data_IF_964327465314
#
_entry.id   IF_964327465314
#
_cell.length_a   1.000
_cell.length_b   1.000
_cell.length_c   1.000
_cell.angle_alpha   90.00
_cell.angle_beta   90.00
_cell.angle_gamma   90.00
#
_symmetry.space_group_name_H-M   'P 1'
#
loop_
_entity.id
_entity.type
_entity.pdbx_description
1 polymer ?
#
# COMPACT_ATOMS: atom_id res chain seq x y z
N UNK A 1 -21.60 -24.19 8.18
CA UNK A 1 -20.96 -23.97 9.43
C UNK A 1 -20.12 -23.01 8.92
N UNK A 2 -19.20 -22.43 10.12
CA UNK A 2 -19.36 -20.82 9.90
C UNK A 2 -18.35 -20.28 8.66
N UNK A 3 -18.67 -19.49 7.76
CA UNK A 3 -17.61 -18.77 6.59
C UNK A 3 -17.07 -17.47 7.28
N UNK A 4 -15.68 -17.83 7.86
CA UNK A 4 -14.91 -16.79 8.57
C UNK A 4 -15.30 -15.18 7.56
N UNK A 5 -16.14 -14.72 7.29
CA UNK A 5 -15.98 -13.09 7.11
C UNK A 5 -15.37 -12.63 8.13
N UNK A 6 -13.74 -11.45 8.08
CA UNK A 6 -13.64 -10.19 8.26
C UNK A 6 -12.79 -10.10 9.03
N UNK A 7 -11.63 -9.29 8.38
CA UNK A 7 -10.73 -8.75 9.30
C UNK A 7 -9.42 -9.64 8.77
N UNK A 8 -8.81 -9.68 8.17
CA UNK A 8 -7.35 -10.02 8.07
C UNK A 8 -6.78 -8.69 8.49
N UNK A 9 -6.15 -9.07 9.99
CA UNK A 9 -5.41 -8.38 10.65
C UNK A 9 -3.87 -8.16 9.85
N UNK A 10 -3.58 -7.48 9.44
CA UNK A 10 -2.78 -7.19 8.52
C UNK A 10 -1.58 -7.23 9.77
N UNK A 11 -0.99 -8.28 9.25
CA UNK A 11 0.12 -9.23 9.61
C UNK A 11 1.02 -7.99 9.91
N UNK A 12 1.74 -7.52 11.19
CA UNK A 12 3.29 -6.97 11.03
C UNK A 12 4.26 -7.87 11.03
N UNK A 13 5.09 -6.88 10.21
CA UNK A 13 6.29 -8.08 9.93
C UNK A 13 7.15 -7.78 11.17
N UNK A 14 7.09 -7.03 11.72
CA UNK A 14 7.91 -6.51 13.31
C UNK A 14 7.20 -7.59 13.77
N UNK A 15 6.24 -8.50 14.10
CA UNK A 15 5.89 -9.48 14.87
C UNK A 15 7.12 -10.63 14.64
N UNK A 16 7.98 -10.84 13.64
CA UNK A 16 8.74 -11.82 13.02
C UNK A 16 10.14 -11.16 13.70
N UNK A 17 10.24 -9.99 14.40
CA UNK A 17 11.29 -10.03 15.13
C UNK A 17 11.99 -10.82 15.67
N UNK A 18 13.46 -11.26 15.48
CA UNK A 18 14.41 -12.74 16.33
C UNK A 18 14.41 -12.35 17.37
N UNK A 19 14.60 -13.07 18.43
CA UNK A 19 15.27 -12.56 19.67
C UNK A 19 16.88 -12.42 19.92
N UNK A 20 17.32 -12.08 20.52
CA UNK A 20 19.09 -12.15 20.65
C UNK A 20 19.36 -13.49 20.96
N UNK A 21 20.24 -14.03 20.76
CA UNK A 21 21.08 -15.94 21.14
C UNK A 21 21.61 -15.68 22.05
N UNK A 22 22.85 -14.65 22.12
CA UNK A 22 24.05 -14.62 23.02
C UNK A 22 25.20 -14.68 22.45
N UNK A 23 25.16 -14.97 21.24
CA UNK A 23 26.27 -15.71 20.14
C UNK A 23 26.39 -14.81 19.27
N UNK A 24 27.92 -14.06 18.94
CA UNK A 24 28.13 -12.30 18.72
C UNK A 24 27.70 -12.22 17.01
N UNK A 25 28.22 -13.98 16.65
CA UNK A 25 27.98 -13.84 14.71
C UNK A 25 26.39 -14.22 14.49
N UNK A 26 25.56 -14.69 15.24
CA UNK A 26 24.33 -15.23 15.09
C UNK A 26 23.56 -13.56 15.43
N UNK A 27 23.65 -12.78 16.72
CA UNK A 27 23.12 -11.86 16.98
C UNK A 27 23.60 -10.80 16.43
N UNK A 28 24.80 -10.53 15.44
CA UNK A 28 25.00 -9.77 14.12
C UNK A 28 24.17 -10.21 13.26
N UNK A 29 23.84 -11.46 12.66
CA UNK A 29 22.76 -11.74 11.63
C UNK A 29 22.19 -11.68 11.79
N UNK A 30 20.92 -11.40 13.16
CA UNK A 30 19.90 -10.88 13.22
C UNK A 30 19.99 -9.17 13.46
N UNK A 31 20.88 -9.07 13.63
CA UNK A 31 21.28 -7.28 13.59
C UNK A 31 20.56 -7.29 11.45
N UNK A 32 21.51 -7.77 10.92
CA UNK A 32 21.41 -7.66 9.50
C UNK A 32 19.91 -7.67 9.19
N UNK A 33 18.86 -8.86 9.55
CA UNK A 33 17.72 -9.21 9.04
C UNK A 33 16.78 -8.14 9.93
N UNK A 34 17.29 -7.74 11.18
CA UNK A 34 16.48 -6.77 11.69
C UNK A 34 16.31 -5.47 10.77
N UNK A 35 17.25 -5.22 10.33
CA UNK A 35 17.52 -3.89 9.12
C UNK A 35 16.62 -3.86 8.06
N UNK A 36 16.79 -5.02 7.29
CA UNK A 36 16.04 -5.50 6.33
C UNK A 36 14.50 -5.21 6.72
N UNK A 37 13.88 -6.21 7.69
CA UNK A 37 12.85 -6.33 8.21
C UNK A 37 12.25 -4.76 8.62
N UNK A 38 13.37 -3.66 9.03
CA UNK A 38 12.66 -2.22 9.36
C UNK A 38 12.39 -1.71 8.28
N UNK A 39 13.20 -1.14 7.05
CA UNK A 39 13.22 -0.77 5.83
C UNK A 39 12.08 -1.15 5.31
N UNK A 40 11.34 -2.81 5.11
CA UNK A 40 10.49 -2.81 4.75
C UNK A 40 9.42 -2.66 5.38
N UNK A 41 9.15 -2.79 6.89
CA UNK A 41 8.13 -2.37 7.76
C UNK A 41 7.98 -0.46 7.46
N UNK A 42 8.90 0.22 7.17
CA UNK A 42 8.94 1.68 7.11
C UNK A 42 8.38 1.86 5.64
N UNK A 43 8.62 0.99 4.47
CA UNK A 43 8.00 1.35 3.14
C UNK A 43 6.56 0.98 3.38
N UNK A 44 5.98 0.00 3.93
CA UNK A 44 4.60 -0.79 3.95
C UNK A 44 3.77 0.54 4.40
N UNK A 45 4.70 1.05 5.62
CA UNK A 45 3.82 1.82 6.75
C UNK A 45 3.65 3.16 5.94
N UNK A 46 4.78 3.67 4.81
CA UNK A 46 4.87 4.93 4.29
C UNK A 46 3.29 4.67 3.39
N UNK A 47 3.12 3.92 2.45
CA UNK A 47 2.15 3.78 1.57
C UNK A 47 0.71 3.26 2.57
N UNK A 48 0.50 2.93 3.27
CA UNK A 48 -0.47 2.93 4.17
C UNK A 48 -1.19 4.09 4.77
N UNK A 49 -0.09 4.99 5.26
CA UNK A 49 -0.96 6.05 6.08
C UNK A 49 -1.14 7.02 4.58
N UNK A 50 -0.41 7.13 3.08
CA UNK A 50 -0.82 7.95 2.40
C UNK A 50 -2.07 7.47 1.99
N UNK A 51 -2.62 5.96 1.72
CA UNK A 51 -3.54 5.55 1.27
C UNK A 51 -4.97 5.83 2.52
N UNK A 52 -4.73 5.69 3.93
CA UNK A 52 -5.71 6.57 4.39
C UNK A 52 -5.73 7.88 4.27
N UNK A 53 -4.97 8.63 3.88
CA UNK A 53 -4.85 9.99 3.84
C UNK A 53 -5.86 10.30 2.35
N UNK A 54 -5.44 9.46 1.55
CA UNK A 54 -6.34 9.34 0.45
C UNK A 54 -7.43 9.19 0.82
N UNK A 55 -7.95 7.98 1.37
CA UNK A 55 -9.39 7.48 2.21
C UNK A 55 -9.92 8.58 2.51
N UNK A 56 -9.20 9.55 3.30
CA UNK A 56 -9.77 10.19 3.84
C UNK A 56 -10.45 11.42 3.69
N UNK A 57 -9.43 11.92 2.34
CA UNK A 57 -9.53 12.94 1.26
C UNK A 57 -11.10 12.96 0.28
N UNK A 58 -11.16 11.53 -0.04
CA UNK A 58 -12.12 10.99 -1.18
C UNK A 58 -13.32 10.79 -0.04
N UNK A 59 -13.46 10.90 1.30
CA UNK A 59 -14.75 10.74 2.01
C UNK A 59 -15.11 9.26 2.47
N UNK A 60 -13.72 8.14 1.96
CA UNK A 60 -14.44 6.85 2.52
C UNK A 60 -13.55 6.29 3.85
N UNK A 61 -13.41 7.48 4.22
CA UNK A 61 -12.37 7.16 5.56
C UNK A 61 -13.16 7.96 6.79
N UNK A 62 -14.13 7.97 7.43
CA UNK A 62 -14.65 9.02 8.96
C UNK A 62 -14.76 8.02 9.92
N UNK A 63 -14.32 8.96 10.71
CA UNK A 63 -14.22 8.36 12.39
C UNK A 63 -13.29 7.11 12.64
N UNK A 64 -12.54 6.96 12.19
CA UNK A 64 -11.34 5.88 12.99
C UNK A 64 -11.96 4.64 11.80
N UNK A 65 -12.62 4.72 10.59
CA UNK A 65 -13.15 3.36 10.01
C UNK A 65 -12.89 4.30 8.57
N UNK A 66 -13.24 2.54 7.80
CA UNK A 66 -13.23 2.69 6.44
C UNK A 66 -15.09 2.57 6.33
N UNK A 67 -15.91 3.17 5.33
CA UNK A 67 -17.08 3.14 4.88
C UNK A 67 -17.36 2.23 4.53
N UNK A 68 -18.71 1.42 4.64
CA UNK A 68 -18.92 0.45 4.12
C UNK A 68 -19.02 0.48 2.78
N UNK A 69 -18.58 -0.27 1.78
CA UNK A 69 -18.54 -0.49 0.82
C UNK A 69 -16.72 0.04 0.28
N UNK A 70 -15.89 0.15 1.08
CA UNK A 70 -15.12 0.29 0.70
C UNK A 70 -13.90 1.67 -0.16
N UNK A 71 -13.10 2.16 0.31
CA UNK A 71 -11.94 2.80 -0.84
C UNK A 71 -10.90 1.87 -1.17
N UNK A 72 -11.22 2.00 -2.65
CA UNK A 72 -10.11 1.58 -3.47
C UNK A 72 -9.26 2.79 -4.12
N UNK A 73 -8.17 2.62 -4.58
CA UNK A 73 -7.47 3.53 -5.15
C UNK A 73 -8.04 4.60 -6.27
N UNK A 74 -8.50 3.58 -7.37
CA UNK A 74 -9.73 3.83 -8.41
C UNK A 74 -10.84 4.48 -7.91
N UNK A 75 -11.72 3.92 -7.07
CA UNK A 75 -12.64 4.76 -6.38
C UNK A 75 -12.47 5.90 -5.64
N UNK A 76 -11.23 6.48 -4.77
CA UNK A 76 -11.33 7.69 -4.60
C UNK A 76 -10.84 8.72 -5.18
N UNK A 77 -9.93 8.12 -6.58
CA UNK A 77 -9.62 9.35 -7.32
C UNK A 77 -10.86 9.32 -8.38
N UNK A 78 -11.40 8.65 -8.57
CA UNK A 78 -12.83 8.50 -9.68
C UNK A 78 -13.67 9.62 -8.55
N UNK A 79 -13.90 9.27 -7.61
CA UNK A 79 -15.10 10.34 -6.43
C UNK A 79 -14.25 11.88 -6.58
N UNK A 80 -13.20 11.84 -6.70
CA UNK A 80 -12.34 13.25 -5.96
C UNK A 80 -12.20 13.67 -7.49
N UNK A 81 -12.37 13.35 -9.10
CA UNK A 81 -12.99 13.69 -10.34
C UNK A 81 -13.49 14.16 -10.52
N UNK A 82 -15.01 13.49 -10.33
CA UNK A 82 -16.60 13.39 -10.11
C UNK A 82 -16.31 14.75 -9.26
N UNK A 83 -16.10 14.74 -8.00
CA UNK A 83 -16.33 16.50 -7.77
C UNK A 83 -16.12 17.30 -8.24
N UNK A 84 -14.58 17.41 -8.61
CA UNK A 84 -13.94 18.69 -9.44
C UNK A 84 -15.14 18.62 -10.81
N UNK A 85 -15.52 17.41 -11.83
CA UNK A 85 -16.65 18.13 -12.61
C UNK A 85 -17.58 18.33 -12.11
N UNK A 86 -18.22 18.07 -11.27
CA UNK A 86 -19.53 18.68 -10.73
C UNK A 86 -19.52 20.27 -9.90
N UNK A 87 -18.28 20.53 -9.35
CA UNK A 87 -18.08 21.96 -8.91
C UNK A 87 -17.58 22.52 -10.56
N UNK A 88 -17.17 22.17 -11.32
CA UNK A 88 -17.45 22.50 -12.95
C UNK A 88 -18.74 22.90 -13.86
N UNK A 89 -19.65 22.02 -13.21
CA UNK A 89 -20.49 21.16 -14.14
C UNK A 89 -20.72 20.77 -15.29
N UNK A 90 -19.73 20.17 -15.29
CA UNK A 90 -19.24 19.34 -16.27
C UNK A 90 -18.39 19.85 -17.35
N UNK A 91 -17.79 21.06 -17.53
CA UNK A 91 -16.82 21.83 -18.37
C UNK A 91 -15.34 21.53 -18.20
N UNK A 92 -15.12 21.08 -18.94
CA UNK A 92 -13.71 20.26 -19.46
C UNK A 92 -13.12 20.95 -19.65
N UNK A 93 -13.01 22.49 -20.07
CA UNK A 93 -12.19 23.39 -19.78
C UNK A 93 -11.75 23.72 -18.43
N UNK A 94 -12.18 23.59 -17.61
CA UNK A 94 -11.59 24.23 -16.47
C UNK A 94 -11.52 22.95 -14.86
N UNK A 95 -11.74 21.66 -16.09
CA UNK A 95 -10.73 20.30 -15.14
C UNK A 95 -10.00 19.46 -15.93
N UNK A 96 -9.06 19.53 -16.23
CA UNK A 96 -7.86 19.50 -17.11
C UNK A 96 -7.18 17.78 -16.78
N UNK A 97 -7.36 16.55 -17.01
CA UNK A 97 -6.62 16.19 -16.66
C UNK A 97 -5.33 15.24 -17.81
N UNK A 98 -4.14 15.67 -17.89
CA UNK A 98 -2.76 15.13 -18.69
C UNK A 98 -2.51 13.74 -18.14
N UNK A 99 -2.87 12.74 -19.39
CA UNK A 99 -2.34 11.54 -19.14
C UNK A 99 -0.70 11.47 -19.32
N UNK A 100 -0.12 10.76 -18.34
CA UNK A 100 1.86 11.30 -18.74
C UNK A 100 2.50 9.60 -19.19
N UNK A 101 3.53 9.25 -19.57
CA UNK A 101 3.74 8.13 -19.72
C UNK A 101 4.63 7.41 -18.66
N UNK A 102 5.18 8.79 -17.77
CA UNK A 102 6.28 8.48 -16.44
C UNK A 102 5.28 8.58 -15.28
N UNK A 103 5.91 8.14 -14.06
CA UNK A 103 5.16 8.55 -12.57
C UNK A 103 5.05 9.93 -12.66
N UNK A 104 4.25 10.41 -12.05
CA UNK A 104 2.54 10.02 -11.57
C UNK A 104 0.96 9.61 -12.30
N UNK A 105 2.21 9.40 -13.65
CA UNK A 105 1.50 8.87 -14.66
C UNK A 105 0.19 9.56 -15.14
N UNK A 106 -0.78 11.15 -14.05
CA UNK A 106 -1.55 11.51 -14.53
C UNK A 106 -1.21 13.10 -14.01
N UNK A 107 -1.40 14.29 -14.41
CA UNK A 107 -1.42 15.79 -14.05
C UNK A 107 -3.18 15.93 -13.85
N UNK A 108 -3.66 16.48 -12.85
CA UNK A 108 -4.87 17.60 -12.76
C UNK A 108 -4.47 18.75 -12.42
N UNK A 109 -5.30 20.10 -13.27
CA UNK A 109 -5.12 21.04 -13.44
C UNK A 109 -6.62 21.60 -13.23
N UNK A 110 -6.93 22.31 -12.66
CA UNK A 110 -8.44 23.20 -12.06
C UNK A 110 -8.24 24.68 -12.56
N UNK A 111 -9.29 25.17 -13.40
CA UNK A 111 -8.94 26.57 -13.94
C UNK A 111 -10.42 27.10 -13.79
N UNK A 112 -10.34 27.90 -12.68
CA UNK A 112 -11.33 28.88 -12.37
C UNK A 112 -12.13 28.38 -11.65
N UNK A 113 -11.71 27.81 -10.70
CA UNK A 113 -12.13 26.59 -9.81
C UNK A 113 -12.19 26.61 -8.46
N UNK A 114 -12.87 27.25 -7.77
CA UNK A 114 -12.41 27.58 -5.91
C UNK A 114 -12.96 26.15 -5.61
N UNK A 115 -12.05 25.26 -5.37
CA UNK A 115 -13.02 24.13 -4.44
C UNK A 115 -11.94 23.91 -2.91
N UNK A 116 -12.97 23.88 -1.65
CA UNK A 116 -11.98 23.86 -0.69
C UNK A 116 -11.31 22.63 -0.79
N UNK A 117 -9.99 22.47 -0.39
CA UNK A 117 -8.62 21.74 -0.19
C UNK A 117 -8.23 20.83 -1.72
N UNK A 118 -8.79 21.67 -2.43
CA UNK A 118 -8.51 20.82 -3.97
C UNK A 118 -7.29 20.60 -4.23
N UNK A 119 -6.30 21.65 -3.90
CA UNK A 119 -4.70 21.17 -4.11
C UNK A 119 -3.92 20.35 -2.91
N UNK A 120 -4.56 20.09 -2.26
CA UNK A 120 -4.39 18.94 -1.32
C UNK A 120 -4.83 17.91 -1.35
N UNK A 121 -5.77 17.61 -2.63
CA UNK A 121 -6.53 16.34 -2.63
C UNK A 121 -5.68 15.74 -4.04
N UNK A 122 -5.22 16.83 -5.17
CA UNK A 122 -4.07 16.54 -6.13
C UNK A 122 -3.21 16.32 -5.49
N UNK A 123 -2.54 16.52 -4.68
CA UNK A 123 -1.73 16.33 -3.86
C UNK A 123 -1.07 15.15 -3.54
N UNK A 124 -2.08 14.98 -3.10
CA UNK A 124 -2.38 13.13 -1.91
C UNK A 124 -2.63 12.78 -3.28
N UNK A 125 -3.16 12.95 -4.03
CA UNK A 125 -3.17 11.83 -5.36
C UNK A 125 -1.79 11.56 -5.80
N UNK A 126 -1.27 12.63 -6.20
CA UNK A 126 -0.01 12.78 -6.86
C UNK A 126 1.37 11.68 -6.17
N UNK A 127 1.03 12.22 -4.84
CA UNK A 127 1.96 11.57 -3.81
C UNK A 127 1.88 9.85 -3.63
N UNK A 128 0.60 9.80 -3.58
CA UNK A 128 0.52 8.35 -3.53
C UNK A 128 0.66 7.42 -4.53
N UNK A 129 0.51 7.64 -5.74
CA UNK A 129 0.63 7.13 -7.11
C UNK A 129 2.29 7.25 -7.43
N UNK A 130 3.03 8.44 -7.35
CA UNK A 130 4.40 7.66 -7.34
C UNK A 130 5.15 7.23 -5.94
N UNK A 131 4.88 7.25 -4.64
CA UNK A 131 5.47 6.42 -3.87
C UNK A 131 5.27 5.08 -3.90
N UNK A 132 3.99 4.49 -4.23
CA UNK A 132 3.76 3.44 -4.58
C UNK A 132 4.57 2.98 -5.82
N UNK A 133 4.48 3.67 -6.96
CA UNK A 133 4.95 2.59 -8.15
C UNK A 133 7.16 3.14 -8.22
N UNK A 134 7.37 3.81 -7.11
CA UNK A 134 8.77 4.27 -6.39
C UNK A 134 9.18 2.89 -5.55
N UNK A 135 8.08 2.87 -4.63
CA UNK A 135 7.77 1.37 -4.37
C UNK A 135 8.59 -0.01 -5.25
N UNK A 136 7.70 0.26 -5.97
CA UNK A 136 7.77 -1.22 -6.94
C UNK A 136 8.99 -1.11 -7.35
N UNK A 137 9.27 -0.03 -8.72
CA UNK A 137 10.30 0.00 -9.44
C UNK A 137 11.81 -0.43 -8.65
N UNK A 138 11.85 0.58 -7.40
CA UNK A 138 13.13 0.81 -6.84
C UNK A 138 13.60 -0.27 -5.57
N UNK A 139 12.87 0.23 -4.71
CA UNK A 139 12.75 -0.30 -3.05
C UNK A 139 12.59 -1.58 -2.67
N UNK A 140 11.58 -1.83 -3.74
CA UNK A 140 10.87 -3.20 -3.17
C UNK A 140 11.79 -4.25 -3.63
N UNK A 141 12.24 -4.56 -5.16
CA UNK A 141 12.65 -5.49 -5.55
C UNK A 141 14.42 -6.04 -4.90
N UNK A 142 15.11 -4.49 -4.42
CA UNK A 142 16.27 -4.70 -3.71
C UNK A 142 15.81 -5.02 -2.28
N UNK A 143 14.96 -5.07 -1.51
CA UNK A 143 14.96 -5.34 0.23
C UNK A 143 14.27 -7.27 -0.30
N UNK A 144 13.32 -7.31 -1.11
CA UNK A 144 13.28 -8.82 -1.59
C UNK A 144 14.50 -9.91 -1.99
N UNK A 145 15.36 -8.99 -2.14
CA UNK A 145 16.53 -9.75 -2.95
C UNK A 145 17.35 -9.51 -1.77
N UNK A 146 17.52 -8.64 -0.85
CA UNK A 146 18.60 -8.80 0.16
C UNK A 146 17.96 -9.76 1.79
N UNK A 147 17.00 -9.66 1.69
CA UNK A 147 16.01 -10.79 2.09
C UNK A 147 16.10 -12.62 1.99
N UNK A 148 16.28 -12.42 0.28
CA UNK A 148 16.71 -13.67 0.16
C UNK A 148 17.89 -14.33 0.20
N UNK A 149 18.96 -13.49 0.31
CA UNK A 149 20.80 -13.38 0.78
C UNK A 149 20.60 -13.97 2.00
N UNK A 150 20.21 -13.03 2.87
CA UNK A 150 20.05 -13.64 3.97
C UNK A 150 19.24 -15.08 4.24
N UNK A 151 18.22 -14.95 4.05
CA UNK A 151 17.53 -16.18 4.07
C UNK A 151 18.93 -17.52 4.15
N UNK A 152 19.14 -17.16 2.89
CA UNK A 152 20.34 -18.46 2.37
C UNK A 152 21.53 -18.44 2.85
N UNK A 153 21.80 -17.76 3.82
CA UNK A 153 23.28 -17.48 4.44
C UNK A 153 22.73 -18.19 5.91
N UNK A 154 21.25 -18.21 6.59
CA UNK A 154 21.16 -19.01 7.25
C UNK A 154 21.33 -20.22 7.60
N UNK A 155 21.03 -20.80 6.35
CA UNK A 155 21.22 -22.22 6.59
C UNK A 155 22.48 -22.98 7.00
N UNK A 156 24.02 -22.58 6.93
CA UNK A 156 25.08 -22.24 7.19
C UNK A 156 25.67 -21.82 8.89
N UNK A 157 24.55 -21.18 9.06
CA UNK A 157 25.10 -20.00 10.31
C UNK A 157 25.50 -20.63 11.69
N UNK A 158 24.69 -21.94 11.97
CA UNK A 158 25.34 -22.65 12.96
C UNK A 158 26.71 -22.66 12.83
N UNK A 159 27.29 -23.52 11.48
CA UNK A 159 28.63 -23.88 10.99
C UNK A 159 29.23 -22.69 11.41
N UNK A 160 28.94 -21.99 10.75
CA UNK A 160 30.03 -20.05 10.61
C UNK A 160 29.96 -20.08 12.24
N UNK A 161 28.83 -20.17 13.07
CA UNK A 161 29.12 -19.58 14.20
C UNK A 161 29.82 -20.33 15.84
N UNK A 162 30.18 -21.70 14.64
CA UNK A 162 31.22 -22.61 15.29
C UNK A 162 32.25 -22.44 16.20
N UNK A 163 32.88 -21.51 15.84
CA UNK A 163 34.22 -20.78 17.15
C UNK A 163 33.34 -20.27 18.35
N UNK A 164 32.40 -19.03 18.31
CA UNK A 164 32.08 -18.12 19.28
C UNK A 164 30.61 -19.79 19.99
N UNK A 165 30.00 -20.90 19.50
CA UNK A 165 29.77 -21.58 20.24
C UNK A 165 31.01 -22.34 21.00
N UNK A 166 32.17 -22.66 20.82
CA UNK A 166 33.34 -23.19 21.39
C UNK A 166 33.56 -22.59 22.17
N UNK A 167 33.79 -21.45 22.69
CA UNK A 167 33.80 -20.50 23.50
C UNK A 167 33.22 -20.55 24.49
N UNK A 168 32.21 -20.90 24.93
CA UNK A 168 31.20 -20.59 25.77
C UNK A 168 31.47 -22.19 26.52
N UNK A 169 30.71 -21.89 27.85
CA UNK A 169 30.81 -22.79 28.97
C UNK A 169 29.90 -23.91 28.77
N UNK A 170 29.57 -25.21 28.64
CA UNK A 170 28.62 -26.37 28.57
C UNK A 170 27.36 -25.95 28.33
N UNK A 171 26.64 -25.69 29.40
CA UNK A 171 25.55 -25.46 29.72
C UNK A 171 25.06 -24.05 29.15
N UNK A 172 25.89 -23.02 28.63
CA UNK A 172 25.16 -21.65 27.80
C UNK A 172 25.71 -22.61 26.14
N UNK A 173 26.31 -22.51 25.99
CA UNK A 173 26.39 -23.65 24.62
C UNK A 173 25.20 -24.10 24.32
N UNK A 174 24.88 -25.48 25.01
CA UNK A 174 23.83 -26.34 24.55
C UNK A 174 22.30 -25.37 24.78
N UNK A 175 22.33 -24.64 25.49
CA UNK A 175 20.99 -23.14 25.56
C UNK A 175 21.42 -22.15 24.06
N UNK A 176 22.44 -21.92 23.59
CA UNK A 176 22.61 -21.31 22.82
C UNK A 176 22.51 -21.81 21.07
N UNK A 177 22.34 -22.94 21.36
CA UNK A 177 22.38 -24.12 20.27
C UNK A 177 20.95 -23.85 19.66
N UNK A 178 20.41 -24.51 20.51
CA UNK A 178 18.95 -24.62 21.27
C UNK A 178 18.12 -23.17 20.01
N UNK A 179 18.81 -22.28 21.07
CA UNK A 179 17.98 -20.81 20.13
C UNK A 179 18.22 -20.94 19.02
N UNK A 180 19.40 -20.73 18.58
CA UNK A 180 20.33 -21.01 17.00
C UNK A 180 19.09 -21.66 16.33
N UNK A 181 19.39 -23.04 16.66
CA UNK A 181 18.12 -23.77 15.53
C UNK A 181 16.98 -23.67 14.84
N UNK A 182 15.94 -22.72 16.51
CA UNK A 182 14.93 -22.54 16.42
C UNK A 182 15.00 -20.79 15.39
N UNK A 183 15.87 -20.24 15.48
CA UNK A 183 16.24 -18.75 14.90
C UNK A 183 16.53 -19.14 13.66
N UNK A 184 17.26 -20.21 13.02
CA UNK A 184 17.48 -20.59 11.44
C UNK A 184 16.24 -21.19 11.18
N UNK A 185 15.14 -21.90 11.46
CA UNK A 185 14.01 -22.53 11.07
C UNK A 185 13.26 -21.76 11.26
N UNK A 186 13.40 -20.15 11.77
CA UNK A 186 12.08 -19.12 11.98
C UNK A 186 12.61 -18.26 10.99
N UNK A 187 13.66 -17.99 10.47
CA UNK A 187 14.38 -16.93 8.90
C UNK A 187 13.75 -17.16 7.67
N UNK A 188 13.18 -18.44 7.30
CA UNK A 188 12.79 -18.51 5.79
C UNK A 188 11.42 -18.19 6.17
N UNK A 189 10.49 -17.97 7.34
CA UNK A 189 9.10 -17.39 7.12
C UNK A 189 8.79 -15.65 6.67
N UNK A 190 10.34 -14.83 6.97
CA UNK A 190 10.00 -13.77 6.88
C UNK A 190 9.82 -13.29 5.50
N UNK A 191 10.99 -13.62 4.45
CA UNK A 191 10.93 -13.74 3.02
C UNK A 191 9.60 -14.28 2.43
N UNK A 192 8.61 -15.03 2.98
CA UNK A 192 7.29 -15.07 2.67
C UNK A 192 6.76 -14.07 2.94
N UNK A 193 6.41 -14.09 4.12
CA UNK A 193 5.45 -12.80 4.58
C UNK A 193 5.74 -11.29 3.84
N UNK A 194 7.48 -11.24 3.31
CA UNK A 194 7.07 -10.03 2.88
C UNK A 194 6.75 -10.14 1.30
N UNK A 195 7.08 -11.11 0.53
CA UNK A 195 6.32 -11.61 -0.49
C UNK A 195 4.70 -11.26 -0.72
N UNK A 196 4.06 -12.07 0.55
CA UNK A 196 2.43 -11.68 0.46
C UNK A 196 2.23 -10.35 1.05
N UNK A 197 2.67 -9.07 1.75
CA UNK A 197 2.70 -7.91 1.71
C UNK A 197 3.00 -6.87 0.53
N UNK A 198 3.73 -7.77 -0.23
CA UNK A 198 4.14 -6.88 -1.81
C UNK A 198 2.91 -7.42 -3.05
N UNK A 199 2.55 -8.65 -3.01
CA UNK A 199 1.21 -8.41 -3.41
C UNK A 199 -0.16 -7.97 -3.08
N UNK A 200 -0.11 -7.51 -2.03
CA UNK A 200 -1.52 -6.59 -1.52
C UNK A 200 -0.97 -4.93 -2.15
N UNK A 201 -0.06 -4.44 -2.25
CA UNK A 201 0.81 -3.30 -2.76
C UNK A 201 0.60 -3.38 -4.05
N UNK A 202 1.16 -4.79 -4.78
CA UNK A 202 1.01 -4.43 -6.46
C UNK A 202 -0.52 -4.80 -6.99
N UNK A 203 -1.90 -5.32 -6.33
CA UNK A 203 -2.52 -4.79 -6.33
C UNK A 203 -3.46 -3.57 -6.59
N UNK A 204 -2.61 -3.01 -5.55
CA UNK A 204 -3.00 -1.53 -5.61
C UNK A 204 -2.25 -0.62 -6.47
N UNK A 205 -0.77 -0.95 -6.80
CA UNK A 205 -0.46 -0.58 -8.31
C UNK A 205 -0.94 -0.46 -9.27
N UNK A 206 -1.70 -2.17 -9.60
CA UNK A 206 -2.53 -2.63 -10.78
C UNK A 206 -3.83 -1.39 -10.77
N UNK A 207 -4.31 -1.62 -9.70
CA UNK A 207 -5.32 -0.53 -9.89
C UNK A 207 -5.51 0.69 -10.14
N UNK A 208 -4.34 1.23 -10.17
CA UNK A 208 -3.72 2.37 -10.51
C UNK A 208 -3.36 2.54 -11.27
N UNK A 209 -2.40 1.66 -12.44
CA UNK A 209 -2.46 1.17 -13.99
C UNK A 209 -3.66 0.93 -14.11
N UNK A 210 -4.97 0.54 -14.16
CA UNK A 210 -6.48 -0.05 -14.66
C UNK A 210 -7.07 1.69 -14.42
N UNK A 211 -6.79 2.74 -14.01
CA UNK A 211 -7.14 3.65 -13.98
C UNK A 211 -6.53 4.99 -14.80
N UNK A 212 -5.33 4.42 -15.16
CA UNK A 212 -4.72 5.63 -15.85
C UNK A 212 -5.40 4.79 -17.13
N UNK A 213 -5.48 3.55 -17.61
CA UNK A 213 -5.99 3.07 -18.73
C UNK A 213 -7.13 3.41 -18.84
N UNK A 214 -8.09 3.09 -18.24
CA UNK A 214 -9.84 4.12 -18.56
C UNK A 214 -9.19 5.60 -18.95
N UNK A 215 -8.86 6.22 -18.07
CA UNK A 215 -8.48 7.83 -18.23
C UNK A 215 -8.12 7.87 -19.81
N UNK A 216 -7.41 6.64 -20.29
CA UNK A 216 -6.42 7.21 -21.83
C UNK A 216 -7.79 6.86 -22.84
N UNK A 217 -8.90 6.18 -22.42
CA UNK A 217 -9.42 5.67 -23.61
C UNK A 217 -10.67 7.04 -24.01
N UNK A 218 -10.74 6.45 -25.12
CA UNK A 218 -11.52 7.75 -25.95
C UNK A 218 -13.01 8.05 -25.58
N UNK A 219 -13.58 9.26 -24.99
CA UNK A 219 -14.40 9.58 -24.44
C UNK A 219 -14.80 9.45 -22.60
N UNK A 220 -13.89 8.71 -22.32
CA UNK A 220 -13.79 8.86 -20.45
C UNK A 220 -13.64 10.04 -19.94
N UNK A 221 -13.28 11.22 -20.56
CA UNK A 221 -13.18 12.36 -19.60
C UNK A 221 -14.66 12.92 -20.42
N UNK A 222 -15.33 12.94 -20.83
CA UNK A 222 -16.49 13.34 -21.86
C UNK A 222 -17.48 12.68 -20.97
N UNK A 223 -17.19 11.27 -20.68
CA UNK A 223 -18.11 10.58 -19.57
C UNK A 223 -18.41 11.44 -18.06
N UNK A 224 -17.49 11.28 -17.71
CA UNK A 224 -17.00 11.69 -16.40
C UNK A 224 -17.44 13.04 -16.36
N UNK A 225 -17.50 13.78 -17.30
CA UNK A 225 -17.91 15.66 -17.13
C UNK A 225 -19.51 15.21 -17.37
N UNK A 226 -20.09 14.21 -18.19
CA UNK A 226 -21.20 13.88 -17.98
C UNK A 226 -22.20 13.43 -16.80
N UNK A 227 -21.21 12.57 -15.83
CA UNK A 227 -21.36 12.02 -14.83
C UNK A 227 -21.19 13.12 -13.72
N UNK A 228 -20.63 14.05 -13.89
CA UNK A 228 -20.13 15.27 -12.88
C UNK A 228 -21.23 16.33 -13.02
N UNK A 229 -21.91 16.31 -14.34
CA UNK A 229 -23.10 16.96 -14.39
C UNK A 229 -24.42 16.54 -13.33
N UNK A 230 -24.73 14.96 -13.93
CA UNK A 230 -25.71 14.53 -13.26
C UNK A 230 -25.72 14.59 -11.30
N UNK A 231 -24.37 14.93 -10.93
CA UNK A 231 -24.01 15.44 -9.11
C UNK A 231 -23.99 16.57 -9.15
N UNK A 232 -23.97 17.10 -9.80
CA UNK A 232 -24.34 19.05 -9.38
C UNK A 232 -25.41 19.22 -9.83
N UNK A 233 -26.67 18.35 -10.77
CA UNK A 233 -28.18 18.49 -10.87
C UNK A 233 -28.45 18.30 -9.70
N UNK A 234 -28.14 17.01 -8.94
CA UNK A 234 -28.65 16.26 -7.46
C UNK A 234 -28.13 17.11 -6.63
N UNK A 235 -27.26 18.29 -6.68
CA UNK A 235 -26.51 19.02 -5.93
C UNK A 235 -25.94 17.80 -5.29
N UNK A 236 -24.87 17.18 -5.31
CA UNK A 236 -23.89 16.08 -4.95
C UNK A 236 -22.57 16.75 -5.49
N UNK A 237 -21.38 17.23 -4.45
CA UNK A 237 -20.29 17.59 -4.34
C UNK A 237 -19.35 17.21 -3.73
N UNK A 238 -20.01 15.96 -2.78
CA UNK A 238 -18.62 15.18 -1.99
C UNK A 238 -18.83 13.94 -2.72
N UNK A 239 -16.94 13.61 -3.07
CA UNK A 239 -16.38 12.54 -3.71
C UNK A 239 -17.14 11.07 -3.47
N UNK A 240 -16.93 10.83 -2.34
CA UNK A 240 -17.44 9.48 -2.07
C UNK A 240 -19.19 10.13 -2.49
N UNK A 241 -19.99 10.32 -2.12
CA UNK A 241 -21.66 10.54 -2.60
C UNK A 241 -21.38 10.65 -4.07
N UNK A 242 -20.83 11.66 -4.64
CA UNK A 242 -21.16 11.50 -6.31
C UNK A 242 -20.29 10.13 -6.62
N UNK A 243 -19.33 9.95 -6.14
CA UNK A 243 -19.06 8.04 -6.56
C UNK A 243 -20.20 7.14 -6.87
N UNK A 244 -20.65 7.11 -5.43
CA UNK A 244 -21.91 6.42 -4.84
C UNK A 244 -23.38 7.00 -5.75
N UNK A 245 -23.76 7.69 -6.11
CA UNK A 245 -24.92 8.13 -6.79
C UNK A 245 -24.79 7.87 -8.54
N UNK A 246 -23.27 7.79 -8.83
CA UNK A 246 -23.35 7.62 -10.27
C UNK A 246 -22.88 5.20 -10.56
N UNK A 247 -22.24 5.19 -9.50
CA UNK A 247 -22.01 3.62 -9.46
C UNK A 247 -22.70 2.97 -8.40
N UNK A 248 -23.95 3.39 -8.38
CA UNK A 248 -25.25 2.62 -7.39
C UNK A 248 -24.86 0.84 -7.30
N UNK A 249 -24.47 0.36 -8.41
CA UNK A 249 -24.68 -0.88 -7.91
C UNK A 249 -22.85 -1.56 -6.75
N UNK A 250 -21.67 -0.41 -7.38
CA UNK A 250 -20.92 -0.44 -6.23
C UNK A 250 -20.71 -0.35 -4.90
N UNK A 251 -21.68 0.74 -4.88
CA UNK A 251 -21.79 1.21 -3.53
C UNK A 251 -22.23 -0.01 -2.31
N UNK A 252 -22.78 -0.91 -3.21
CA UNK A 252 -23.89 -1.76 -1.95
C UNK A 252 -22.89 -3.26 -1.65
N UNK A 253 -21.39 -3.24 -2.02
CA UNK A 253 -20.89 -4.67 -1.89
C UNK A 253 -21.52 -5.19 -3.29
N UNK A 254 -21.07 -6.92 -3.27
CA UNK A 254 -21.48 -8.08 -3.85
C UNK A 254 -22.69 -8.02 -3.14
N UNK A 255 -24.14 -8.03 -3.19
CA UNK A 255 -25.46 -8.51 -2.97
C UNK A 255 -24.79 -10.14 -2.78
N UNK A 256 -24.71 -11.23 -1.60
CA UNK A 256 -24.76 -12.32 -1.31
C UNK A 256 -26.08 -12.59 -1.93
#
# INVERSE_FOLDING_TARGET
>A
MGCCSGKQQKSDIRSLRLQPIGVYSVDRFNEQLETVIENFASLIDGIESRRQTLDEIAGFYKDGKLIEGGGGVKKCFIGILLQFMAVAQGDLRKVQVTIIDRKPFFKITLQGLTIDKAEKQIDAIIQYVQEIADCFEDRMPQLLREMGELADRAINLQADAASDFEAMNEFKKMQSIAKCVKFIADVPKIPAFMKQAVKDIEAELSQVKALKDYLSQAGAFEKLAADGKKCAASKIFDPVKCYNHINPNEANGPKK
#
